data_IF_060154289607
#
_entry.id   IF_060154289607
#
_cell.length_a   1.000
_cell.length_b   1.000
_cell.length_c   1.000
_cell.angle_alpha   90.00
_cell.angle_beta   90.00
_cell.angle_gamma   90.00
#
_symmetry.space_group_name_H-M   'P 1'
#
loop_
_entity.id
_entity.type
_entity.pdbx_description
1 polymer ?
#
# COMPACT_ATOMS: atom_id res chain seq x y z
N UNK A 1 13.76 14.59 9.25
CA UNK A 1 13.05 13.75 8.42
C UNK A 1 11.63 15.19 8.34
N UNK A 2 11.88 15.74 9.58
CA UNK A 2 10.60 16.73 9.42
C UNK A 2 10.60 17.42 8.51
N UNK A 3 11.98 18.05 8.17
CA UNK A 3 12.41 19.32 7.41
C UNK A 3 11.88 18.81 5.95
N UNK A 4 12.09 17.68 5.50
CA UNK A 4 11.69 16.84 4.34
C UNK A 4 9.95 16.82 4.25
N UNK A 5 9.38 16.31 5.66
CA UNK A 5 7.62 16.27 5.27
C UNK A 5 7.55 17.88 4.91
N UNK A 6 7.60 18.54 6.08
CA UNK A 6 7.55 19.92 5.36
C UNK A 6 7.54 20.61 4.08
N UNK A 7 8.59 20.33 3.37
CA UNK A 7 9.27 20.75 2.05
C UNK A 7 7.97 19.63 1.35
N UNK A 8 7.79 18.15 1.37
CA UNK A 8 7.09 17.07 0.81
C UNK A 8 5.92 17.98 0.57
N UNK A 9 5.12 18.17 1.51
CA UNK A 9 3.61 19.34 2.06
C UNK A 9 3.71 20.57 1.24
N UNK A 10 4.85 20.88 1.08
CA UNK A 10 4.24 22.16 0.06
C UNK A 10 4.56 22.16 -0.93
N UNK A 11 5.38 21.48 -1.61
CA UNK A 11 4.89 20.60 -3.21
C UNK A 11 4.21 20.07 -3.45
N UNK A 12 3.69 19.34 -2.72
CA UNK A 12 2.32 18.71 -2.70
C UNK A 12 1.22 19.84 -2.66
N UNK A 13 1.04 20.59 -2.11
CA UNK A 13 -0.11 21.74 -2.44
C UNK A 13 -0.31 22.89 -3.32
N UNK A 14 1.52 23.04 -3.77
CA UNK A 14 1.17 24.18 -4.93
C UNK A 14 1.74 23.86 -6.03
N UNK A 15 2.67 22.55 -6.67
CA UNK A 15 2.36 21.95 -7.66
C UNK A 15 2.85 20.32 -7.54
N UNK A 16 2.03 19.48 -7.60
CA UNK A 16 1.66 18.05 -7.15
C UNK A 16 2.66 17.18 -8.05
N UNK A 17 2.75 17.83 -10.23
CA UNK A 17 2.94 17.36 -10.80
C UNK A 17 4.79 17.03 -10.68
N UNK A 18 4.96 18.40 -10.15
CA UNK A 18 6.55 17.86 -9.92
C UNK A 18 7.39 16.66 -9.21
N UNK A 19 6.32 16.03 -8.11
CA UNK A 19 6.51 14.65 -7.45
C UNK A 19 6.30 13.33 -8.30
N UNK A 20 6.86 13.23 -9.82
CA UNK A 20 6.70 12.37 -10.69
C UNK A 20 7.42 11.65 -11.10
N UNK A 21 7.84 10.22 -11.44
CA UNK A 21 8.60 9.66 -12.41
C UNK A 21 9.95 10.10 -11.46
N UNK A 22 11.03 10.16 -12.20
CA UNK A 22 12.31 10.29 -11.81
C UNK A 22 12.91 11.09 -10.49
N UNK A 23 11.82 12.13 -10.16
CA UNK A 23 11.99 12.79 -9.31
C UNK A 23 11.10 12.20 -7.78
N UNK A 24 10.15 11.40 -7.63
CA UNK A 24 9.75 10.60 -7.10
C UNK A 24 10.38 9.23 -6.67
N UNK A 25 11.21 8.98 -8.02
CA UNK A 25 11.71 7.65 -7.56
C UNK A 25 13.29 7.81 -6.71
N UNK A 26 13.82 9.28 -6.89
CA UNK A 26 15.34 9.24 -6.20
C UNK A 26 14.36 10.00 -5.21
N UNK A 27 13.45 10.67 -4.45
CA UNK A 27 13.25 10.87 -3.12
C UNK A 27 12.67 9.98 -2.91
N UNK A 28 12.10 9.24 -2.96
CA UNK A 28 12.00 7.58 -2.02
C UNK A 28 13.12 6.77 -1.88
N UNK A 29 13.76 6.68 -2.87
CA UNK A 29 15.09 5.92 -2.34
C UNK A 29 16.28 6.57 -1.12
N UNK A 30 15.87 8.32 -1.71
CA UNK A 30 16.93 8.48 -0.38
C UNK A 30 15.72 8.64 0.99
N UNK A 31 14.84 8.50 1.08
CA UNK A 31 14.03 8.86 2.45
C UNK A 31 14.05 7.13 2.94
N UNK A 32 13.65 6.28 2.01
CA UNK A 32 13.69 4.87 2.83
C UNK A 32 15.20 4.13 2.80
N UNK A 33 16.35 4.97 1.96
CA UNK A 33 17.40 5.01 2.97
C UNK A 33 18.17 5.11 4.12
N UNK A 34 17.50 6.79 4.18
CA UNK A 34 17.73 7.36 5.36
C UNK A 34 16.93 6.46 7.22
N UNK A 35 15.55 6.34 6.32
CA UNK A 35 15.07 5.51 7.77
C UNK A 35 15.49 4.36 8.20
N UNK A 36 15.66 3.31 6.84
CA UNK A 36 16.38 2.08 7.49
C UNK A 36 18.11 2.37 7.94
N UNK A 37 18.36 3.19 7.64
CA UNK A 37 20.05 3.04 7.98
C UNK A 37 19.66 3.76 9.65
N UNK A 38 18.83 4.55 9.79
CA UNK A 38 18.37 5.00 11.31
C UNK A 38 18.04 3.65 12.32
N UNK A 39 18.82 3.46 13.73
CA UNK A 39 18.14 2.60 14.30
C UNK A 39 17.25 3.19 15.25
N UNK A 40 16.77 3.98 15.29
CA UNK A 40 15.85 4.83 15.93
C UNK A 40 14.48 4.78 14.90
N UNK A 41 14.56 4.75 13.64
CA UNK A 41 13.47 4.85 12.58
C UNK A 41 13.19 3.37 12.30
N UNK A 42 14.44 2.32 12.03
CA UNK A 42 13.78 1.16 11.92
C UNK A 42 13.12 0.32 12.93
N UNK A 43 11.81 -0.38 12.99
CA UNK A 43 10.83 -0.91 13.17
C UNK A 43 10.88 -2.47 13.39
N UNK A 44 11.34 -3.50 12.25
CA UNK A 44 11.92 -4.45 11.94
C UNK A 44 13.30 -4.72 11.95
N UNK A 45 14.00 -5.76 11.90
CA UNK A 45 15.10 -6.24 11.67
C UNK A 45 15.26 -5.70 10.17
N UNK A 46 16.64 -5.67 9.85
CA UNK A 46 17.09 -4.92 8.75
C UNK A 46 16.94 -6.85 8.04
N UNK A 47 16.68 -6.54 6.49
CA UNK A 47 16.64 -7.59 5.57
C UNK A 47 17.80 -8.26 5.20
N UNK A 48 18.25 -9.68 5.98
CA UNK A 48 18.93 -10.75 5.30
C UNK A 48 18.91 -11.10 4.13
N UNK A 49 18.94 -10.34 3.24
CA UNK A 49 19.06 -11.07 1.89
C UNK A 49 20.12 -11.42 1.05
N UNK A 50 20.52 -12.42 0.80
CA UNK A 50 21.49 -12.95 -0.34
C UNK A 50 20.85 -13.55 -1.47
N UNK A 51 20.69 -13.14 -2.22
CA UNK A 51 19.93 -13.70 -3.49
C UNK A 51 20.90 -14.56 -4.62
N UNK A 52 20.85 -16.19 -3.77
CA UNK A 52 21.80 -16.72 -4.88
C UNK A 52 20.91 -17.02 -6.12
N UNK A 53 21.78 -16.49 -7.05
CA UNK A 53 21.39 -16.48 -8.62
C UNK A 53 20.87 -17.57 -9.36
N UNK A 54 21.32 -18.88 -8.52
CA UNK A 54 20.61 -20.23 -8.70
C UNK A 54 19.16 -20.54 -8.33
N UNK A 55 18.93 -19.84 -6.95
CA UNK A 55 17.75 -20.12 -6.18
C UNK A 55 16.43 -19.38 -6.82
N UNK A 56 16.97 -18.21 -7.16
CA UNK A 56 16.15 -17.33 -8.30
C UNK A 56 15.94 -18.02 -9.76
N UNK A 57 16.58 -17.99 -10.22
CA UNK A 57 16.41 -18.60 -11.50
C UNK A 57 15.43 -20.22 -11.25
N UNK A 58 15.59 -20.96 -10.25
CA UNK A 58 14.82 -22.07 -10.00
C UNK A 58 13.66 -21.74 -9.47
N UNK A 59 13.32 -20.39 -8.93
CA UNK A 59 12.22 -20.26 -8.11
C UNK A 59 10.85 -20.02 -9.43
N UNK A 60 9.92 -20.55 -9.22
CA UNK A 60 8.53 -20.80 -9.84
C UNK A 60 7.03 -20.08 -9.31
N UNK A 61 7.36 -18.96 -10.19
CA UNK A 61 5.85 -18.58 -10.24
C UNK A 61 4.80 -18.91 -10.56
N UNK A 62 3.65 -19.00 -9.56
CA UNK A 62 1.89 -19.01 -10.06
C UNK A 62 1.83 -18.78 -10.94
N UNK A 63 0.14 -19.09 -11.32
CA UNK A 63 -0.26 -18.51 -12.80
C UNK A 63 -1.08 -17.10 -12.18
N UNK A 64 -1.17 -16.78 -10.82
CA UNK A 64 -1.68 -15.37 -10.54
C UNK A 64 -0.99 -14.37 -10.39
N UNK A 65 0.47 -14.67 -10.10
CA UNK A 65 1.35 -13.85 -10.10
C UNK A 65 1.91 -13.56 -11.79
N UNK A 66 1.95 -15.08 -12.25
CA UNK A 66 2.08 -14.47 -13.65
C UNK A 66 0.89 -13.82 -14.28
N UNK A 67 -0.01 -13.77 -14.26
CA UNK A 67 -1.49 -12.58 -14.59
C UNK A 67 -1.17 -11.18 -14.52
N UNK A 68 -0.58 -11.49 -12.90
CA UNK A 68 -0.30 -9.85 -12.46
C UNK A 68 0.83 -9.54 -13.18
N UNK A 69 2.31 -9.96 -13.64
CA UNK A 69 3.31 -9.67 -14.02
C UNK A 69 2.32 -8.82 -15.90
N UNK A 70 1.91 -9.71 -15.83
CA UNK A 70 1.25 -9.13 -17.60
C UNK A 70 0.21 -8.14 -17.22
N UNK A 71 -0.26 -8.44 -16.77
CA UNK A 71 -1.65 -6.79 -16.12
C UNK A 71 -0.47 -5.42 -15.54
N UNK A 72 0.49 -5.78 -15.28
CA UNK A 72 1.90 -4.64 -15.07
C UNK A 72 2.09 -4.02 -16.41
N UNK A 73 2.51 -4.85 -16.67
CA UNK A 73 3.18 -4.89 -18.48
C UNK A 73 2.28 -4.06 -19.20
N UNK A 74 0.80 -4.90 -19.11
CA UNK A 74 0.14 -3.99 -19.96
C UNK A 74 0.06 -2.42 -19.79
N UNK A 75 -0.35 -2.62 -18.29
CA UNK A 75 -0.74 -0.94 -18.21
C UNK A 75 0.32 -0.28 -17.89
N UNK A 76 1.39 -0.11 -18.25
CA UNK A 76 2.68 0.12 -18.27
C UNK A 76 3.01 0.82 -19.21
N UNK A 77 2.86 -0.07 -20.34
CA UNK A 77 2.68 0.28 -21.95
C UNK A 77 1.53 1.01 -22.11
N UNK A 78 0.30 0.77 -21.80
CA UNK A 78 -0.89 1.64 -22.00
C UNK A 78 -0.27 3.11 -21.51
N UNK A 79 0.02 2.89 -20.25
CA UNK A 79 0.69 4.93 -19.62
C UNK A 79 1.63 5.37 -20.48
N UNK A 80 2.64 4.75 -20.76
CA UNK A 80 4.34 4.59 -21.48
C UNK A 80 5.02 5.09 -20.92
N UNK A 81 4.89 4.00 -19.53
CA UNK A 81 5.61 3.99 -18.25
C UNK A 81 7.31 3.42 -18.59
N UNK A 82 7.20 2.37 -19.26
CA UNK A 82 8.29 1.13 -19.44
C UNK A 82 8.36 1.33 -21.01
N UNK A 83 9.71 -0.04 -21.48
CA UNK A 83 9.89 -0.41 -22.50
C UNK A 83 9.68 -1.72 -22.40
N UNK A 84 9.98 -2.00 -23.59
CA UNK A 84 9.38 -3.70 -24.06
C UNK A 84 9.92 -4.93 -23.13
N UNK A 85 10.85 -4.74 -22.40
CA UNK A 85 11.74 -5.98 -21.90
C UNK A 85 11.13 -5.90 -20.40
N UNK A 86 10.52 -4.93 -19.75
CA UNK A 86 9.81 -5.05 -18.51
C UNK A 86 9.74 -5.96 -18.05
N UNK A 87 8.90 -7.09 -18.48
CA UNK A 87 8.18 -8.26 -18.30
C UNK A 87 9.39 -9.19 -17.77
N UNK A 88 10.92 -9.50 -18.59
CA UNK A 88 11.35 -10.17 -18.10
C UNK A 88 12.20 -9.51 -16.29
N UNK A 89 12.35 -8.30 -16.48
CA UNK A 89 13.18 -7.83 -15.08
C UNK A 89 12.16 -7.69 -14.31
N UNK A 90 10.41 -7.26 -14.10
CA UNK A 90 9.63 -7.82 -13.64
C UNK A 90 9.35 -9.04 -12.67
N UNK A 91 9.61 -10.26 -13.77
CA UNK A 91 9.46 -11.37 -13.52
C UNK A 91 10.84 -12.19 -12.21
N UNK A 92 12.23 -11.34 -12.38
CA UNK A 92 13.38 -11.16 -11.98
C UNK A 92 12.80 -10.59 -10.66
N UNK A 93 12.30 -9.64 -10.30
CA UNK A 93 12.27 -9.08 -9.45
C UNK A 93 10.87 -9.87 -8.57
N UNK A 94 10.00 -10.33 -8.80
CA UNK A 94 9.31 -11.16 -8.30
C UNK A 94 9.63 -12.42 -7.54
N UNK A 95 10.57 -12.87 -8.57
CA UNK A 95 11.21 -14.32 -8.56
C UNK A 95 12.04 -14.04 -7.01
N UNK A 96 13.11 -12.82 -6.69
CA UNK A 96 13.75 -12.51 -5.92
C UNK A 96 12.92 -12.49 -4.56
N UNK A 97 12.30 -11.11 -4.64
CA UNK A 97 11.45 -11.16 -3.59
C UNK A 97 10.21 -12.13 -3.18
N UNK A 98 9.93 -13.12 -3.92
CA UNK A 98 9.04 -14.50 -2.96
C UNK A 98 10.12 -15.41 -2.58
N UNK A 99 11.39 -15.42 -2.63
CA UNK A 99 12.41 -16.20 -1.99
C UNK A 99 12.41 -15.37 -0.71
N UNK A 100 12.78 -13.94 -0.66
CA UNK A 100 12.85 -13.03 0.49
C UNK A 100 11.54 -12.95 1.71
N UNK A 101 10.31 -12.67 0.78
CA UNK A 101 9.57 -13.16 2.14
C UNK A 101 9.25 -14.90 2.46
N UNK A 102 9.65 -15.47 1.85
CA UNK A 102 9.36 -16.81 2.15
C UNK A 102 10.20 -17.20 3.41
N UNK A 103 11.18 -16.24 3.42
CA UNK A 103 12.66 -16.44 4.45
C UNK A 103 12.25 -15.98 5.76
N UNK A 104 11.28 -14.47 5.78
CA UNK A 104 9.97 -13.93 6.87
C UNK A 104 8.76 -14.69 7.28
N UNK A 105 8.61 -16.12 6.86
CA UNK A 105 7.63 -16.54 7.01
C UNK A 105 7.45 -17.05 8.33
N UNK A 106 6.28 -17.39 9.41
CA UNK A 106 6.07 -18.05 10.45
C UNK A 106 5.66 -19.88 9.99
N UNK A 107 6.64 -20.36 10.25
CA UNK A 107 6.33 -22.27 10.13
C UNK A 107 4.84 -22.39 10.68
N UNK A 108 3.97 -22.60 9.94
CA UNK A 108 2.72 -23.04 10.99
C UNK A 108 2.24 -23.86 10.76
N UNK A 109 1.43 -24.97 11.31
CA UNK A 109 0.66 -26.13 11.41
C UNK A 109 -0.19 -25.58 11.13
N UNK A 110 -0.86 -24.18 10.24
CA UNK A 110 -2.32 -24.49 10.15
C UNK A 110 -2.83 -25.19 8.71
N UNK A 111 -3.91 -25.99 9.27
CA UNK A 111 -4.23 -26.30 8.00
C UNK A 111 -5.41 -25.55 6.69
N UNK A 112 -5.28 -24.67 7.27
CA UNK A 112 -5.80 -23.28 6.48
C UNK A 112 -5.28 -23.21 5.02
N UNK A 113 -5.46 -23.69 3.83
CA UNK A 113 -5.12 -23.50 2.33
C UNK A 113 -4.50 -21.77 2.17
N UNK A 114 -4.91 -20.71 2.52
CA UNK A 114 -4.42 -19.58 2.39
C UNK A 114 -2.63 -19.07 3.19
N UNK A 115 -2.92 -20.13 4.42
CA UNK A 115 -1.60 -20.13 5.38
C UNK A 115 -0.59 -21.13 4.58
N UNK A 116 -1.15 -21.91 3.99
CA UNK A 116 -0.09 -23.30 3.54
C UNK A 116 0.96 -22.93 2.69
N UNK A 117 0.58 -22.21 1.45
CA UNK A 117 1.32 -21.28 0.63
C UNK A 117 2.15 -20.06 0.64
N UNK A 118 2.67 -19.26 -0.10
CA UNK A 118 3.16 -17.96 0.07
C UNK A 118 1.39 -17.30 0.05
N UNK A 119 2.08 -15.56 -0.01
CA UNK A 119 1.05 -15.05 -0.75
C UNK A 119 -0.07 -15.44 -1.74
N UNK A 120 -1.21 -15.24 -1.26
CA UNK A 120 -2.29 -16.03 -2.69
C UNK A 120 -2.33 -15.46 -3.63
N UNK A 121 -2.19 -13.60 -3.63
CA UNK A 121 -2.37 -12.68 -4.63
C UNK A 121 -0.94 -12.52 -5.59
N UNK A 122 -0.94 -11.44 -6.80
CA UNK A 122 0.00 -10.73 -7.02
C UNK A 122 0.18 -9.62 -5.82
N UNK A 123 1.70 -9.45 -5.92
CA UNK A 123 2.48 -8.30 -5.05
C UNK A 123 2.15 -6.95 -5.73
N UNK A 124 1.13 -6.50 -6.05
CA UNK A 124 0.89 -4.78 -6.14
C UNK A 124 2.08 -3.98 -6.16
N UNK A 125 1.88 -3.93 -4.87
CA UNK A 125 2.93 -2.94 -4.28
C UNK A 125 4.44 -2.90 -4.94
N UNK A 126 5.08 -4.15 -5.00
CA UNK A 126 6.25 -4.31 -5.61
C UNK A 126 6.13 -3.89 -6.96
N UNK A 127 4.87 -4.42 -8.16
CA UNK A 127 4.68 -3.69 -9.03
C UNK A 127 4.50 -2.39 -9.33
N UNK A 128 3.96 -1.58 -8.24
CA UNK A 128 4.28 0.03 -8.49
C UNK A 128 5.62 0.41 -7.97
N UNK A 129 6.72 -0.48 -7.57
CA UNK A 129 7.69 0.15 -6.90
C UNK A 129 8.16 0.15 -8.31
N UNK A 130 8.18 -1.06 -9.08
CA UNK A 130 9.06 -1.00 -10.33
C UNK A 130 8.63 -0.31 -11.11
N UNK A 131 6.96 0.31 -11.13
CA UNK A 131 6.99 1.11 -12.47
C UNK A 131 7.63 2.75 -11.96
N UNK A 132 8.05 2.92 -10.98
CA UNK A 132 8.08 4.07 -9.74
C UNK A 132 9.35 4.49 -9.74
N UNK A 133 10.35 3.22 -9.93
CA UNK A 133 11.31 3.16 -10.32
C UNK A 133 11.81 2.72 -12.29
N UNK A 134 10.87 3.00 -12.79
CA UNK A 134 10.86 3.13 -14.21
C UNK A 134 11.55 1.35 -14.97
N UNK A 135 11.12 0.55 -14.02
CA UNK A 135 11.71 -0.31 -14.58
C UNK A 135 12.81 -1.33 -14.24
N UNK A 136 13.53 -0.40 -13.29
CA UNK A 136 14.97 -0.49 -12.32
C UNK A 136 14.63 -2.24 -11.23
N UNK A 137 14.86 -3.45 -12.20
CA UNK A 137 14.46 -4.21 -11.02
C UNK A 137 15.59 -4.71 -9.69
N UNK A 138 17.12 -4.26 -9.81
CA UNK A 138 17.76 -3.83 -8.72
C UNK A 138 17.64 -2.72 -7.79
N UNK A 139 17.27 -1.93 -8.28
CA UNK A 139 16.88 -0.57 -7.22
C UNK A 139 15.13 -0.62 -6.61
N UNK A 140 14.90 -1.41 -7.61
CA UNK A 140 13.01 -1.56 -6.86
C UNK A 140 13.46 -2.62 -5.41
N UNK A 141 13.86 -3.46 -5.66
CA UNK A 141 14.44 -4.63 -5.01
C UNK A 141 15.34 -3.75 -3.85
N UNK A 142 16.24 -3.29 -3.82
CA UNK A 142 17.24 -2.34 -2.69
C UNK A 142 15.90 -1.56 -2.19
N UNK A 143 15.24 -0.83 -2.83
CA UNK A 143 13.71 -0.22 -2.07
C UNK A 143 12.89 -1.38 -0.96
N UNK A 144 12.25 -2.03 -1.37
CA UNK A 144 11.62 -2.95 -1.16
C UNK A 144 12.32 -3.51 0.20
N UNK A 145 13.41 -3.99 -0.19
CA UNK A 145 14.09 -4.48 0.98
C UNK A 145 14.27 -3.53 2.34
N UNK A 146 15.01 -2.32 1.81
CA UNK A 146 14.94 -1.37 2.36
C UNK A 146 13.32 -0.99 3.41
N UNK A 147 12.61 -0.88 2.49
CA UNK A 147 10.91 -0.64 3.12
C UNK A 147 10.68 -1.59 4.31
N UNK A 148 10.59 -3.23 3.70
CA UNK A 148 10.62 -4.06 5.25
C UNK A 148 11.03 -4.40 6.19
N UNK A 149 11.98 -3.05 6.92
CA UNK A 149 12.80 -2.71 7.89
C UNK A 149 12.11 -1.42 8.35
N UNK A 150 11.07 -1.27 7.72
CA UNK A 150 9.93 -0.11 8.68
C UNK A 150 8.63 -0.27 8.56
N UNK A 151 7.99 0.64 9.29
CA UNK A 151 6.54 0.16 9.97
C UNK A 151 5.55 0.55 8.60
N UNK A 152 5.69 1.67 7.96
CA UNK A 152 5.09 1.51 6.76
C UNK A 152 5.03 0.24 6.29
N UNK A 153 5.87 -0.36 5.84
CA UNK A 153 5.64 -2.24 4.96
C UNK A 153 5.10 -2.61 5.43
N UNK A 154 4.16 -2.94 6.87
CA UNK A 154 3.61 -3.34 7.38
C UNK A 154 1.96 -3.31 7.19
N UNK A 155 1.77 -1.86 6.75
CA UNK A 155 0.77 -1.52 6.09
C UNK A 155 0.32 -0.99 4.89
N UNK A 156 1.27 -1.00 4.22
CA UNK A 156 1.21 -0.54 3.01
C UNK A 156 1.67 -1.82 1.88
N UNK A 157 2.18 -2.75 2.27
CA UNK A 157 2.85 -4.15 1.86
C UNK A 157 2.33 -5.13 2.18
N UNK A 158 0.70 -5.50 1.55
CA UNK A 158 0.05 -6.73 2.40
C UNK A 158 1.18 -8.20 2.07
N UNK A 159 1.63 -8.39 0.48
CA UNK A 159 3.07 -9.45 0.89
C UNK A 159 3.19 -9.71 1.90
N UNK A 160 4.26 -8.34 1.95
CA UNK A 160 5.75 -8.30 2.68
C UNK A 160 4.96 -8.75 4.12
N UNK A 161 3.70 -8.70 5.14
CA UNK A 161 3.32 -8.89 5.93
C UNK A 161 2.16 -10.08 6.12
N UNK A 162 1.84 -11.08 5.49
CA UNK A 162 1.48 -11.94 5.14
C UNK A 162 2.03 -13.31 6.45
N UNK A 163 1.59 -13.53 6.58
CA UNK A 163 1.99 -14.79 7.76
C UNK A 163 3.92 -14.61 7.83
N UNK A 164 3.81 -13.02 8.39
CA UNK A 164 5.23 -13.19 8.73
C UNK A 164 5.37 -13.21 10.31
N UNK A 165 7.03 -13.16 10.36
CA UNK A 165 7.03 -13.22 11.93
C UNK A 165 7.51 -11.81 12.09
N UNK A 166 7.01 -11.03 11.48
CA UNK A 166 6.75 -9.61 12.45
C UNK A 166 5.80 -9.34 12.80
N UNK A 167 4.42 -10.90 13.02
CA UNK A 167 3.38 -10.17 13.67
C UNK A 167 3.34 -11.14 14.78
N UNK A 168 2.65 -10.95 15.87
CA UNK A 168 2.15 -12.11 16.70
C UNK A 168 1.86 -13.26 16.01
N UNK A 169 1.94 -14.59 16.58
CA UNK A 169 1.99 -16.06 15.72
C UNK A 169 -0.09 -15.63 15.87
N UNK A 170 -0.90 -15.55 16.93
CA UNK A 170 -2.02 -16.02 16.38
C UNK A 170 -2.59 -14.89 15.29
N UNK A 171 -2.20 -13.36 14.77
CA UNK A 171 -2.31 -13.18 13.60
C UNK A 171 -1.72 -13.79 12.49
N UNK A 172 -0.63 -13.99 12.63
CA UNK A 172 -0.19 -14.69 11.75
C UNK A 172 -0.74 -16.11 11.08
N UNK A 173 -1.25 -17.02 12.22
CA UNK A 173 -2.37 -18.06 11.67
C UNK A 173 -3.51 -18.08 11.66
N UNK A 174 -4.48 -16.78 11.61
CA UNK A 174 -5.27 -16.24 11.25
C UNK A 174 -5.37 -15.95 10.35
N UNK A 175 -4.40 -15.63 9.35
CA UNK A 175 -4.22 -14.63 8.27
C UNK A 175 -4.83 -13.37 8.01
N UNK A 176 -5.61 -12.66 9.17
CA UNK A 176 -6.11 -11.18 9.01
C UNK A 176 -4.47 -10.44 9.09
N UNK A 177 -4.55 -9.43 8.24
CA UNK A 177 -3.44 -8.06 8.23
C UNK A 177 -3.64 -7.41 8.93
N UNK A 178 -2.68 -6.58 9.56
CA UNK A 178 -2.49 -5.16 10.21
C UNK A 178 -3.80 -4.28 9.60
N UNK A 179 -3.24 -3.87 8.67
CA UNK A 179 -4.72 -3.00 7.70
C UNK A 179 -5.83 -3.58 8.20
N UNK A 180 -6.39 -4.78 8.49
CA UNK A 180 -8.08 -5.15 9.07
C UNK A 180 -8.06 -4.50 10.47
N UNK A 181 -7.22 -4.81 11.58
CA UNK A 181 -7.42 -4.52 12.61
C UNK A 181 -6.51 -2.92 12.94
N UNK A 182 -5.86 -1.90 12.74
CA UNK A 182 -6.21 -1.14 12.67
C UNK A 182 -6.23 -0.11 12.02
N UNK A 183 -6.05 0.10 10.24
CA UNK A 183 -6.22 0.82 9.20
C UNK A 183 -7.96 1.13 9.33
N UNK A 184 -8.94 -0.28 8.72
CA UNK A 184 -10.29 -0.92 8.71
C UNK A 184 -10.49 0.09 10.43
N UNK A 185 -10.33 -0.21 11.26
CA UNK A 185 -10.85 0.06 12.56
C UNK A 185 -10.76 1.72 12.47
N UNK A 186 -9.58 2.09 12.24
CA UNK A 186 -9.25 3.84 12.50
C UNK A 186 -10.00 4.63 11.36
N UNK A 187 -10.18 3.69 10.43
CA UNK A 187 -11.42 4.91 9.17
C UNK A 187 -12.81 4.73 9.51
N UNK A 188 -12.85 3.55 9.83
CA UNK A 188 -14.61 2.77 10.62
C UNK A 188 -14.81 4.08 11.37
N UNK A 189 -13.77 4.45 12.52
CA UNK A 189 -14.10 5.53 13.59
C UNK A 189 -13.94 6.69 13.50
N UNK A 190 -13.50 6.95 12.55
CA UNK A 190 -12.93 8.86 12.09
C UNK A 190 -14.18 9.17 10.94
N UNK A 191 -14.61 8.01 10.23
CA UNK A 191 -15.92 8.59 9.47
C UNK A 191 -17.08 8.67 10.66
N UNK A 192 -17.12 8.12 11.16
CA UNK A 192 -18.16 7.98 12.46
C UNK A 192 -18.33 9.83 12.76
N UNK A 193 -17.01 10.25 12.65
CA UNK A 193 -16.89 11.46 13.38
C UNK A 193 -16.85 12.87 11.95
N UNK A 194 -16.14 12.17 11.45
CA UNK A 194 -15.81 13.41 10.79
C UNK A 194 -16.12 13.46 8.98
N UNK A 195 -17.30 12.24 8.60
CA UNK A 195 -17.77 12.01 7.72
C UNK A 195 -19.51 11.57 7.89
N UNK A 196 -20.10 11.64 9.25
CA UNK A 196 -21.15 11.00 9.00
C UNK A 196 -22.09 10.50 8.49
N UNK A 197 -22.51 11.38 7.42
CA UNK A 197 -23.27 11.00 6.26
C UNK A 197 -23.06 9.49 5.19
N UNK A 198 -21.66 9.46 5.37
CA UNK A 198 -20.90 8.54 4.64
C UNK A 198 -20.72 6.93 5.45
N UNK A 199 -20.38 7.64 6.98
CA UNK A 199 -20.66 6.36 7.49
C UNK A 199 -22.41 5.37 7.62
N UNK A 200 -23.29 6.62 7.73
CA UNK A 200 -24.83 5.92 8.13
C UNK A 200 -25.18 5.61 6.43
N UNK A 201 -24.44 6.08 5.30
CA UNK A 201 -25.05 4.83 4.30
C UNK A 201 -24.05 3.96 4.17
N UNK A 202 -23.07 3.40 5.00
CA UNK A 202 -22.87 2.55 4.82
C UNK A 202 -23.46 1.72 5.85
N UNK A 203 -24.12 1.82 6.80
CA UNK A 203 -24.78 1.62 7.87
C UNK A 203 -25.97 0.78 7.32
N UNK A 204 -27.04 1.64 6.35
CA UNK A 204 -27.53 1.67 5.68
C UNK A 204 -27.84 0.66 5.01
N UNK A 205 -26.55 0.37 4.10
CA UNK A 205 -26.55 -0.80 3.15
C UNK A 205 -26.10 -1.80 3.61
N UNK A 206 -25.99 -2.04 4.72
CA UNK A 206 -25.89 -3.26 5.64
C UNK A 206 -24.42 -4.12 5.49
N UNK A 207 -23.02 -3.14 5.02
CA UNK A 207 -21.83 -3.52 4.93
C UNK A 207 -21.15 -2.55 5.66
N UNK A 208 -19.31 -2.65 5.60
CA UNK A 208 -18.80 -1.94 6.20
C UNK A 208 -17.53 -1.32 5.73
N UNK A 209 -17.37 0.18 5.73
CA UNK A 209 -15.95 0.88 5.48
C UNK A 209 -14.91 -0.23 4.88
N UNK A 210 -14.21 -0.84 5.78
CA UNK A 210 -13.13 -1.21 6.24
C UNK A 210 -13.40 -2.49 4.89
N UNK A 211 -14.24 -3.30 4.70
CA UNK A 211 -14.28 -3.93 3.47
C UNK A 211 -13.76 -3.54 2.12
N UNK A 212 -14.38 -2.15 1.86
CA UNK A 212 -14.37 -1.41 1.03
C UNK A 212 -12.15 -0.74 1.22
N UNK A 213 -12.22 -0.32 2.08
CA UNK A 213 -10.90 -0.23 2.53
C UNK A 213 -9.52 -1.22 2.01
N UNK A 214 -10.25 -2.38 2.41
CA UNK A 214 -8.89 -3.56 2.69
C UNK A 214 -9.45 -3.76 0.63
N UNK A 215 -10.58 -3.87 0.03
CA UNK A 215 -10.38 -4.20 -1.70
C UNK A 215 -9.55 -3.09 -2.13
N UNK A 216 -9.77 -1.83 -1.96
CA UNK A 216 -8.25 -0.89 -2.28
C UNK A 216 -7.21 -1.40 -2.06
N UNK A 217 -7.04 -1.10 -0.61
CA UNK A 217 -5.39 -1.11 0.00
C UNK A 217 -4.56 -2.68 -0.76
N UNK A 218 -5.33 -3.53 -0.84
CA UNK A 218 -4.94 -4.63 -1.29
C UNK A 218 -4.20 -4.89 -2.60
N UNK A 219 -4.82 -3.71 -3.54
CA UNK A 219 -4.40 -3.72 -4.75
C UNK A 219 -3.46 -2.26 -4.78
N UNK A 220 -3.42 -1.90 -3.92
CA UNK A 220 -2.33 -0.65 -4.28
C UNK A 220 -3.50 0.65 -5.05
N UNK A 221 -4.61 0.36 -4.71
CA UNK A 221 -5.26 1.38 -5.42
C UNK A 221 -5.31 0.83 -6.66
N UNK A 222 -4.89 0.00 -8.03
CA UNK A 222 -4.73 -0.32 -8.91
C UNK A 222 -6.09 -0.66 -9.56
N UNK A 223 -6.45 0.05 -10.65
CA UNK A 223 -8.27 0.17 -10.97
C UNK A 223 -8.99 1.26 -10.32
N UNK A 224 -8.65 1.71 -9.49
CA UNK A 224 -9.30 2.89 -8.46
C UNK A 224 -8.92 4.39 -8.77
N UNK A 225 -7.34 4.51 -8.57
CA UNK A 225 -7.16 5.87 -8.51
C UNK A 225 -5.86 5.85 -10.15
N UNK A 226 -6.32 6.96 -10.46
CA UNK A 226 -5.09 7.52 -11.54
C UNK A 226 -3.50 7.22 -10.97
N UNK A 227 -2.65 7.17 -11.92
CA UNK A 227 -1.45 6.43 -11.42
C UNK A 227 -0.90 7.55 -10.45
N UNK A 228 -0.86 8.86 -10.88
CA UNK A 228 -0.41 10.05 -10.10
C UNK A 228 -0.99 9.62 -8.57
N UNK A 229 -1.79 9.77 -7.89
CA UNK A 229 -2.30 9.35 -7.27
C UNK A 229 -1.90 8.09 -6.32
N UNK A 230 -1.99 7.26 -6.90
CA UNK A 230 -1.42 5.77 -6.74
C UNK A 230 0.48 6.39 -6.02
N UNK A 231 1.06 7.07 -6.92
CA UNK A 231 2.47 7.75 -6.40
C UNK A 231 2.31 8.50 -5.49
N UNK A 232 1.21 9.55 -5.37
CA UNK A 232 1.28 10.13 -3.88
C UNK A 232 0.81 9.50 -2.61
N UNK A 233 0.13 8.33 -3.09
CA UNK A 233 -0.10 7.60 -1.87
C UNK A 233 0.97 6.86 -0.83
N UNK A 234 1.37 6.08 -1.94
CA UNK A 234 2.79 5.08 -1.64
C UNK A 234 4.12 6.62 -1.27
N UNK A 235 4.62 7.52 -2.00
CA UNK A 235 5.37 8.72 -1.69
C UNK A 235 4.81 9.29 0.14
N UNK A 236 3.51 9.26 0.03
CA UNK A 236 2.80 9.93 1.29
C UNK A 236 3.22 8.98 2.57
N UNK A 237 2.85 7.87 2.29
CA UNK A 237 3.14 6.83 3.51
C UNK A 237 4.33 6.57 3.82
N UNK A 238 5.26 6.31 2.96
CA UNK A 238 6.83 6.46 3.41
C UNK A 238 7.42 7.48 4.26
N UNK A 239 6.66 8.95 3.62
CA UNK A 239 7.18 10.53 3.85
C UNK A 239 6.86 11.08 4.99
N UNK A 240 5.77 10.74 5.56
CA UNK A 240 4.78 11.02 6.53
C UNK A 240 4.37 9.71 7.64
N UNK A 241 4.55 9.15 7.07
CA UNK A 241 3.98 7.72 8.34
C UNK A 241 2.90 6.85 7.59
N UNK A 242 2.70 5.93 8.46
CA UNK A 242 1.56 4.46 7.94
C UNK A 242 0.59 5.28 8.42
N UNK A 243 0.30 5.94 9.34
CA UNK A 243 -1.22 6.66 9.98
C UNK A 243 -1.81 7.60 8.70
N UNK A 244 -0.82 8.12 7.57
CA UNK A 244 -1.46 8.82 5.95
C UNK A 244 -2.38 7.58 5.33
N UNK A 245 -2.29 6.22 5.39
CA UNK A 245 -3.20 5.33 4.82
C UNK A 245 -4.58 5.46 5.48
N UNK A 246 -4.77 5.56 6.53
CA UNK A 246 -6.49 5.84 7.21
C UNK A 246 -6.54 6.85 7.09
N UNK A 247 -5.88 8.02 6.55
CA UNK A 247 -6.54 9.77 6.47
C UNK A 247 -6.91 9.36 4.85
N UNK A 248 -5.73 8.92 3.94
CA UNK A 248 -6.01 8.71 2.65
C UNK A 248 -7.55 8.39 2.81
N UNK A 249 -7.56 6.79 3.15
CA UNK A 249 -9.04 6.43 3.15
C UNK A 249 -10.00 6.89 3.60
N UNK A 250 -9.83 8.27 4.74
CA UNK A 250 -11.51 8.76 5.07
C UNK A 250 -11.49 9.98 4.36
N UNK A 251 -10.41 10.39 3.61
CA UNK A 251 -10.07 11.82 2.92
C UNK A 251 -11.28 11.24 1.19
N UNK A 252 -10.80 9.84 0.82
CA UNK A 252 -11.43 8.91 -0.49
C UNK A 252 -12.92 9.13 -0.35
N UNK A 253 -13.15 8.63 1.17
CA UNK A 253 -14.77 8.54 1.66
C UNK A 253 -15.29 9.98 1.47
N UNK A 254 -14.81 11.11 2.24
CA UNK A 254 -14.79 12.48 2.52
C UNK A 254 -15.39 12.61 0.62
N UNK A 255 -14.46 12.25 -0.32
CA UNK A 255 -14.86 12.74 -1.60
C UNK A 255 -15.96 12.37 -2.61
N UNK A 256 -16.07 11.04 -2.50
CA UNK A 256 -17.11 10.10 -2.61
C UNK A 256 -18.67 10.38 -1.92
N UNK A 257 -18.49 11.39 -1.53
CA UNK A 257 -19.57 11.58 -0.27
C UNK A 257 -20.88 11.40 -1.16
N UNK A 258 -20.88 12.58 -2.24
CA UNK A 258 -22.50 12.89 -2.93
C UNK A 258 -22.66 11.17 -3.41
N UNK A 259 -21.77 10.86 -4.35
CA UNK A 259 -21.81 9.49 -4.89
C UNK A 259 -22.40 8.17 -4.29
N UNK A 260 -21.71 8.18 -2.63
CA UNK A 260 -22.34 7.10 -1.91
C UNK A 260 -23.86 7.86 -1.31
N UNK A 261 -23.95 8.47 -1.49
CA UNK A 261 -25.43 8.83 -0.72
C UNK A 261 -25.98 8.78 -2.18
N UNK A 262 -25.90 9.23 -3.28
CA UNK A 262 -26.72 8.87 -4.29
C UNK A 262 -26.94 7.09 -4.67
N UNK A 263 -25.69 6.69 -4.33
CA UNK A 263 -25.73 5.13 -4.70
C UNK A 263 -26.79 4.63 -3.56
N UNK A 264 -26.55 4.47 -2.17
CA UNK A 264 -26.84 4.31 -1.20
C UNK A 264 -28.55 3.82 -1.62
N UNK A 265 -29.09 4.83 -2.02
CA UNK A 265 -30.70 5.29 -2.66
C UNK A 265 -31.09 4.11 -3.56
N UNK A 266 -30.40 4.34 -4.73
CA UNK A 266 -30.23 3.09 -5.67
C UNK A 266 -30.16 1.20 -5.29
N UNK A 267 -29.60 1.25 -3.93
CA UNK A 267 -28.94 -0.04 -3.72
C UNK A 267 -27.84 -0.59 -4.32
N UNK A 268 -27.36 0.44 -5.22
CA UNK A 268 -25.50 -0.42 -6.19
C UNK A 268 -24.76 0.32 -5.32
N UNK A 269 -24.42 0.88 -4.25
CA UNK A 269 -23.32 1.60 -3.40
C UNK A 269 -22.24 0.36 -3.33
N UNK A 270 -22.39 -1.03 -2.93
CA UNK A 270 -21.38 -1.97 -3.04
C UNK A 270 -20.46 -2.02 -4.76
N UNK A 271 -21.55 -1.91 -5.30
CA UNK A 271 -21.28 -2.34 -6.88
C UNK A 271 -20.20 -1.00 -7.16
N UNK A 272 -20.59 -0.01 -6.68
CA UNK A 272 -19.81 1.52 -7.55
C UNK A 272 -18.69 1.58 -6.66
N UNK A 273 -18.79 0.91 -5.64
CA UNK A 273 -17.13 1.24 -4.58
C UNK A 273 -16.58 0.49 -5.03
N UNK A 274 -16.78 -0.56 -5.60
CA UNK A 274 -15.80 -2.23 -6.09
C UNK A 274 -16.03 -2.14 -7.66
N UNK A 275 -16.19 -1.59 -8.30
CA UNK A 275 -15.87 -1.74 -9.88
C UNK A 275 -15.50 -0.31 -10.76
N UNK A 276 -16.25 0.81 -10.33
CA UNK A 276 -16.00 2.06 -10.56
C UNK A 276 -14.87 2.72 -10.25
N UNK A 277 -13.77 3.17 -11.36
CA UNK A 277 -12.94 4.39 -10.69
C UNK A 277 -13.16 5.52 -9.82
N UNK A 278 -12.34 6.32 -9.09
CA UNK A 278 -12.45 6.79 -8.35
C UNK A 278 -12.15 8.37 -9.02
N UNK A 279 -13.06 9.14 -9.75
CA UNK A 279 -13.06 9.60 -10.39
C UNK A 279 -12.77 11.32 -10.05
N UNK A 280 -11.16 11.66 -10.66
CA UNK A 280 -11.68 13.30 -10.07
C UNK A 280 -11.04 13.47 -8.63
N UNK A 281 -10.59 12.57 -7.73
CA UNK A 281 -9.44 12.61 -5.91
C UNK A 281 -8.29 12.96 -7.01
N UNK A 282 -8.12 14.06 -6.27
CA UNK A 282 -6.82 14.70 -6.07
C UNK A 282 -6.13 14.59 -4.94
N UNK A 283 -5.36 14.35 -4.50
CA UNK A 283 -4.23 14.00 -3.41
C UNK A 283 -3.88 15.23 -2.84
N UNK A 284 -3.62 16.00 -3.43
CA UNK A 284 -3.13 17.66 -3.25
C UNK A 284 -4.70 18.45 -2.70
N UNK A 285 -5.62 18.21 -2.84
CA UNK A 285 -7.23 18.73 -2.19
C UNK A 285 -7.23 18.60 -1.44
N UNK A 286 -7.04 17.06 -0.89
CA UNK A 286 -7.04 16.89 0.43
C UNK A 286 -6.07 16.60 1.64
N UNK A 287 -5.18 17.01 1.03
CA UNK A 287 -3.60 16.95 1.87
C UNK A 287 -4.30 17.80 3.49
N UNK A 288 -4.61 19.53 3.29
CA UNK A 288 -4.52 20.33 4.44
C UNK A 288 -6.13 19.62 5.55
N UNK A 289 -6.93 18.71 5.08
CA UNK A 289 -7.95 17.82 5.47
C UNK A 289 -6.90 16.42 5.99
N UNK A 290 -6.07 16.37 5.55
CA UNK A 290 -5.09 14.73 6.35
C UNK A 290 -4.29 14.94 7.02
N UNK A 291 -3.80 16.60 7.20
CA UNK A 291 -2.89 17.22 7.97
C UNK A 291 -3.52 17.74 9.10
N UNK A 292 -5.08 17.95 9.10
CA UNK A 292 -5.73 18.06 10.11
C UNK A 292 -6.00 17.00 10.98
N UNK A 293 -6.41 15.27 10.61
CA UNK A 293 -6.62 14.60 10.83
C UNK A 293 -5.15 14.25 12.31
N UNK A 294 -3.98 14.04 11.26
CA UNK A 294 -2.95 14.04 11.96
C UNK A 294 -2.70 14.46 12.83
N UNK A 295 -3.47 16.12 13.42
CA UNK A 295 -2.91 16.84 14.29
C UNK A 295 -4.06 16.15 15.46
N UNK A 296 -5.41 16.09 14.85
CA UNK A 296 -5.99 14.82 16.30
C UNK A 296 -6.16 13.93 16.61
N UNK A 297 -5.78 13.17 15.85
CA UNK A 297 -5.36 11.58 16.13
C UNK A 297 -4.19 10.94 15.62
N UNK A 298 -3.17 11.51 15.00
CA UNK A 298 -1.94 10.62 15.40
C UNK A 298 -1.21 10.65 16.57
N UNK A 299 -1.51 10.44 17.55
CA UNK A 299 -1.21 9.90 18.97
C UNK A 299 -1.90 8.77 19.16
N UNK A 300 -2.96 8.94 18.67
CA UNK A 300 -3.85 7.64 19.19
C UNK A 300 -3.82 6.56 17.75
N UNK A 301 -3.74 6.76 16.74
CA UNK A 301 -3.57 6.12 15.70
C UNK A 301 -2.61 5.27 15.34
N UNK A 302 -1.39 6.28 15.38
CA UNK A 302 0.21 5.89 15.07
C UNK A 302 0.83 4.73 16.82
N UNK A 303 0.24 4.89 17.66
CA UNK A 303 0.67 4.71 18.85
C UNK A 303 -0.03 3.35 18.90
N UNK A 304 -1.45 2.91 18.37
CA UNK A 304 -1.65 1.94 18.07
C UNK A 304 -0.88 1.25 17.08
N UNK A 305 -0.87 1.36 15.96
CA UNK A 305 -0.28 1.18 14.50
C UNK A 305 1.33 0.52 15.10
N UNK A 306 1.90 0.79 15.79
CA UNK A 306 3.26 0.35 16.88
C UNK A 306 3.00 -1.03 17.17
N UNK A 307 1.72 -1.37 17.81
CA UNK A 307 1.74 -2.39 18.70
C UNK A 307 1.48 -3.65 17.73
N UNK A 308 1.93 -3.90 16.96
CA UNK A 308 2.49 -5.13 15.90
C UNK A 308 2.41 -6.26 16.51
#
# INVERSE_FOLDING_TARGET
>A
METCRRHYCRVMTSDPSIVTGKVLADLLDKVVVHLSSSATERFFSAAQYKGEEKSVKSAVLSSVEQLGINTCVRYSRHLKLLEDDAEHDLTLLMKNLKIFLSSQRVKSSSELITQQDGYPGHDWLASTVFLIMAGDPERSLRWLLGLSSLLTSAFIWPAGIHASVHVAVEAAESGIPPVYWCTAHYVEMLLKVEVPLVHSAFRMSGFTPSQMCLHWLTQCFWNYLDWSEICHYVSTCVVMGPDYQVYLCVAIFKHLQPEILQHTQSQELQIFLKEEPIRGFKFSSYLEFMERLERSYRDIVLTDMKTL
#
